data_IF_058643863873
#
_entry.id   IF_058643863873
#
_cell.length_a   1.000
_cell.length_b   1.000
_cell.length_c   1.000
_cell.angle_alpha   90.00
_cell.angle_beta   90.00
_cell.angle_gamma   90.00
#
_symmetry.space_group_name_H-M   'P 1'
#
loop_
_entity.id
_entity.type
_entity.pdbx_description
1 polymer ?
#
# COMPACT_ATOMS: atom_id res chain seq x y z
N UNK A 1 -13.84 -8.30 -41.79
CA UNK A 1 -12.82 -9.13 -41.41
C UNK A 1 -12.68 -10.20 -40.05
N UNK A 2 -14.48 -10.03 -39.69
CA UNK A 2 -14.58 -11.22 -38.94
C UNK A 2 -16.07 -12.74 -38.76
N UNK A 3 -15.43 -12.27 -40.03
CA UNK A 3 -16.60 -13.33 -40.78
C UNK A 3 -15.87 -15.34 -40.87
N UNK A 4 -15.13 -15.35 -40.29
CA UNK A 4 -13.94 -16.50 -40.54
C UNK A 4 -14.43 -17.77 -39.47
N UNK A 5 -14.92 -17.37 -38.26
CA UNK A 5 -14.74 -18.18 -37.06
C UNK A 5 -16.11 -18.57 -36.43
N UNK A 6 -17.52 -17.95 -37.18
CA UNK A 6 -18.74 -18.71 -36.73
C UNK A 6 -19.22 -19.84 -38.01
N UNK A 7 -19.03 -21.17 -36.97
CA UNK A 7 -19.72 -22.24 -37.44
C UNK A 7 -21.06 -21.85 -38.49
N UNK A 8 -20.79 -22.77 -39.70
CA UNK A 8 -22.02 -22.59 -40.69
C UNK A 8 -23.28 -22.94 -39.79
N UNK A 9 -23.88 -24.33 -38.91
CA UNK A 9 -24.88 -24.18 -38.01
C UNK A 9 -24.98 -22.87 -37.27
N UNK A 10 -24.84 -22.01 -36.54
CA UNK A 10 -24.57 -21.29 -35.76
C UNK A 10 -25.32 -20.19 -36.75
N UNK A 11 -24.56 -19.51 -37.99
CA UNK A 11 -24.68 -18.43 -38.87
C UNK A 11 -26.14 -18.94 -39.41
N UNK A 12 -26.84 -20.23 -39.84
CA UNK A 12 -28.30 -20.90 -40.49
C UNK A 12 -28.91 -20.74 -38.97
N UNK A 13 -28.79 -20.60 -38.30
CA UNK A 13 -29.62 -20.75 -36.75
C UNK A 13 -29.97 -19.75 -36.28
N UNK A 14 -29.05 -18.41 -36.36
CA UNK A 14 -29.31 -17.04 -35.93
C UNK A 14 -30.02 -16.05 -36.92
N UNK A 15 -30.00 -17.21 -38.44
CA UNK A 15 -30.61 -16.69 -39.44
C UNK A 15 -31.92 -16.84 -39.35
N UNK A 16 -32.57 -18.10 -39.08
CA UNK A 16 -33.43 -18.91 -39.08
C UNK A 16 -34.61 -18.62 -37.59
N UNK A 17 -34.09 -18.34 -37.05
CA UNK A 17 -34.67 -17.93 -35.34
C UNK A 17 -34.94 -16.23 -35.27
N UNK A 18 -33.94 -15.61 -35.96
CA UNK A 18 -33.63 -13.90 -35.41
C UNK A 18 -34.58 -12.93 -36.27
N UNK A 19 -34.57 -13.12 -37.39
CA UNK A 19 -35.09 -12.56 -38.42
C UNK A 19 -37.19 -12.94 -38.24
N UNK A 20 -37.29 -14.10 -37.94
CA UNK A 20 -38.80 -14.17 -37.58
C UNK A 20 -39.25 -14.10 -36.23
N UNK A 21 -37.92 -13.91 -35.11
CA UNK A 21 -38.65 -13.47 -34.31
C UNK A 21 -38.95 -11.96 -33.79
N UNK A 22 -38.43 -10.83 -34.97
CA UNK A 22 -38.63 -9.43 -35.15
C UNK A 22 -39.83 -9.27 -35.57
N UNK A 23 -40.19 -10.18 -36.85
CA UNK A 23 -41.40 -9.95 -37.39
C UNK A 23 -42.75 -10.50 -36.67
N UNK A 24 -42.25 -11.61 -35.83
CA UNK A 24 -43.44 -12.14 -34.81
C UNK A 24 -43.88 -11.01 -33.84
N UNK A 25 -43.00 -10.24 -33.43
CA UNK A 25 -43.42 -8.72 -32.61
C UNK A 25 -43.71 -7.74 -33.48
N UNK A 26 -43.26 -7.26 -34.65
CA UNK A 26 -43.78 -6.93 -35.42
C UNK A 26 -46.15 -6.77 -35.26
N UNK A 27 -45.70 -8.17 -35.86
CA UNK A 27 -47.35 -8.88 -35.95
C UNK A 27 -48.09 -8.40 -34.72
N UNK A 28 -47.68 -8.84 -33.76
CA UNK A 28 -48.37 -9.20 -32.30
C UNK A 28 -48.69 -7.28 -31.97
N UNK A 29 -47.67 -6.72 -32.54
CA UNK A 29 -48.01 -4.88 -32.41
C UNK A 29 -48.99 -4.53 -33.22
N UNK A 30 -49.09 -4.67 -34.34
CA UNK A 30 -50.22 -4.68 -35.47
C UNK A 30 -51.35 -5.42 -34.58
N UNK A 31 -51.39 -6.61 -34.51
CA UNK A 31 -52.55 -7.38 -33.58
C UNK A 31 -52.94 -6.47 -32.39
N UNK A 32 -52.20 -5.84 -32.02
CA UNK A 32 -52.67 -5.15 -30.35
C UNK A 32 -52.90 -3.60 -30.85
N UNK A 33 -52.21 -2.87 -32.01
CA UNK A 33 -52.98 -1.67 -32.31
C UNK A 33 -54.74 -1.54 -32.44
N UNK A 34 -55.24 -3.10 -33.23
CA UNK A 34 -56.38 -3.72 -33.57
C UNK A 34 -57.52 -3.63 -32.41
N UNK A 35 -56.79 -3.22 -30.96
CA UNK A 35 -57.71 -3.92 -29.49
C UNK A 35 -57.42 -2.76 -28.97
N UNK A 36 -56.65 -1.38 -29.31
CA UNK A 36 -56.84 -0.65 -28.31
C UNK A 36 -58.01 0.79 -28.79
N UNK A 37 -58.79 1.19 -27.84
CA UNK A 37 -59.94 2.30 -28.44
C UNK A 37 -59.41 3.27 -29.27
N UNK A 38 -57.75 3.74 -29.38
CA UNK A 38 -57.65 4.71 -30.08
C UNK A 38 -56.52 4.59 -31.56
N UNK A 39 -57.51 4.71 -32.83
CA UNK A 39 -57.06 4.38 -33.89
C UNK A 39 -56.08 5.14 -34.47
N UNK A 40 -55.59 6.03 -34.07
CA UNK A 40 -54.40 6.93 -34.56
C UNK A 40 -53.35 6.89 -34.09
N UNK A 41 -53.09 5.33 -33.12
CA UNK A 41 -51.53 5.70 -32.68
C UNK A 41 -50.56 4.67 -33.46
N UNK A 42 -50.01 5.63 -34.04
CA UNK A 42 -48.50 5.29 -34.94
C UNK A 42 -47.74 4.89 -33.71
N UNK A 43 -47.38 3.50 -34.37
CA UNK A 43 -45.98 2.84 -33.25
C UNK A 43 -44.81 3.46 -34.27
N UNK A 44 -44.38 4.06 -35.25
CA UNK A 44 -43.70 4.91 -36.12
C UNK A 44 -42.81 5.96 -34.69
N UNK A 45 -41.82 4.85 -34.08
CA UNK A 45 -41.15 6.06 -33.53
C UNK A 45 -39.81 5.65 -33.06
N UNK A 46 -38.75 6.29 -33.15
CA UNK A 46 -37.22 6.45 -33.63
C UNK A 46 -36.63 5.06 -32.73
N UNK A 47 -36.92 4.39 -31.38
CA UNK A 47 -36.51 3.51 -31.08
C UNK A 47 -37.62 2.32 -31.24
N UNK A 48 -38.42 2.45 -31.61
CA UNK A 48 -38.68 1.11 -32.47
C UNK A 48 -38.80 1.01 -33.85
N UNK A 49 -38.37 2.11 -34.56
CA UNK A 49 -37.74 1.61 -35.93
C UNK A 49 -36.17 1.43 -35.43
N UNK A 50 -35.51 1.94 -34.59
CA UNK A 50 -33.99 1.34 -34.17
C UNK A 50 -34.09 -0.02 -34.13
N UNK A 51 -35.24 -0.88 -33.47
CA UNK A 51 -35.60 -2.42 -33.55
C UNK A 51 -35.90 -3.39 -34.44
N UNK A 52 -36.37 -2.61 -35.75
CA UNK A 52 -36.89 -3.32 -36.65
C UNK A 52 -35.27 -3.36 -37.49
N UNK A 53 -34.23 -2.18 -37.59
CA UNK A 53 -33.39 -2.57 -38.06
C UNK A 53 -31.88 -3.31 -37.06
N UNK A 54 -32.24 -3.82 -35.84
CA UNK A 54 -31.19 -3.58 -34.57
C UNK A 54 -30.84 -5.61 -35.49
N UNK A 55 -31.84 -6.12 -36.32
CA UNK A 55 -30.81 -7.82 -36.38
C UNK A 55 -30.06 -7.46 -37.82
N UNK A 56 -30.68 -6.40 -38.78
CA UNK A 56 -29.49 -6.05 -39.89
C UNK A 56 -28.62 -4.81 -39.46
N UNK A 57 -28.52 -4.34 -38.52
CA UNK A 57 -27.84 -3.37 -37.46
C UNK A 57 -26.23 -4.86 -36.92
N UNK A 58 -26.81 -5.73 -36.62
CA UNK A 58 -25.95 -6.64 -35.75
C UNK A 58 -25.48 -7.48 -36.61
N UNK A 59 -25.84 -7.97 -38.19
CA UNK A 59 -25.20 -8.55 -38.80
C UNK A 59 -23.88 -7.72 -39.62
N UNK A 60 -24.49 -6.64 -40.40
CA UNK A 60 -23.95 -5.56 -40.58
C UNK A 60 -22.72 -5.05 -39.84
N UNK A 61 -22.62 -4.63 -38.46
CA UNK A 61 -22.00 -4.09 -37.71
C UNK A 61 -21.31 -4.97 -36.74
N UNK A 62 -21.58 -6.07 -36.69
CA UNK A 62 -21.48 -6.99 -35.72
C UNK A 62 -21.64 -6.58 -34.02
N UNK A 63 -21.73 -7.50 -32.83
CA UNK A 63 -21.78 -7.17 -31.74
C UNK A 63 -20.75 -6.21 -31.35
N UNK A 64 -21.48 -5.21 -30.57
CA UNK A 64 -20.43 -4.16 -30.12
C UNK A 64 -20.07 -4.53 -28.78
N UNK A 65 -18.55 -5.85 -28.96
CA UNK A 65 -18.35 -6.34 -28.23
C UNK A 65 -17.30 -5.45 -26.73
N UNK A 66 -16.82 -4.24 -27.14
CA UNK A 66 -16.17 -3.43 -26.08
C UNK A 66 -16.37 -1.82 -26.41
N UNK A 67 -18.02 -1.66 -26.82
CA UNK A 67 -18.50 -0.42 -26.69
C UNK A 67 -19.19 -0.26 -25.61
N UNK A 68 -18.84 -1.22 -24.34
CA UNK A 68 -20.00 -0.92 -23.35
C UNK A 68 -19.02 0.45 -22.46
N UNK A 69 -19.93 1.53 -22.22
CA UNK A 69 -19.26 2.88 -20.95
C UNK A 69 -18.61 2.30 -19.94
N UNK A 70 -19.09 0.81 -19.33
CA UNK A 70 -18.64 0.18 -18.04
C UNK A 70 -17.31 1.06 -17.57
N UNK A 71 -16.16 1.03 -18.37
CA UNK A 71 -14.67 1.19 -18.23
C UNK A 71 -14.91 2.64 -17.44
N UNK A 72 -15.94 3.64 -17.71
CA UNK A 72 -16.33 5.04 -17.02
C UNK A 72 -17.26 5.05 -16.21
N UNK A 73 -17.60 3.90 -15.79
CA UNK A 73 -18.57 3.53 -14.93
C UNK A 73 -17.90 3.33 -13.58
N UNK A 74 -16.50 3.01 -13.44
CA UNK A 74 -16.35 2.88 -11.78
C UNK A 74 -15.16 3.82 -11.55
N UNK A 75 -14.87 4.87 -12.70
CA UNK A 75 -14.49 6.89 -11.99
C UNK A 75 -15.68 7.13 -11.68
N UNK A 76 -16.79 7.13 -12.18
CA UNK A 76 -17.88 7.90 -11.51
C UNK A 76 -18.15 7.18 -9.60
N UNK A 77 -18.41 6.16 -9.87
CA UNK A 77 -18.26 5.59 -8.26
C UNK A 77 -17.36 6.42 -7.15
N UNK A 78 -15.92 6.95 -7.71
CA UNK A 78 -14.97 8.04 -6.36
C UNK A 78 -15.47 9.13 -6.53
N UNK A 79 -16.25 9.62 -7.87
CA UNK A 79 -16.60 11.27 -7.99
C UNK A 79 -18.52 11.20 -6.94
N UNK A 80 -19.19 10.23 -6.91
CA UNK A 80 -20.13 9.67 -6.56
C UNK A 80 -19.77 9.91 -4.88
N UNK A 81 -19.07 8.74 -4.41
CA UNK A 81 -18.69 9.12 -3.00
C UNK A 81 -18.02 10.23 -2.20
N UNK A 82 -17.40 10.54 -3.35
CA UNK A 82 -16.58 12.32 -2.68
C UNK A 82 -17.86 13.22 -2.88
N UNK A 83 -19.41 12.96 -3.53
CA UNK A 83 -19.87 13.88 -3.59
C UNK A 83 -20.94 13.48 -2.17
N UNK A 84 -21.11 12.51 -1.96
CA UNK A 84 -21.89 12.09 -1.19
C UNK A 84 -21.49 12.16 0.06
N UNK A 85 -20.04 11.73 0.44
CA UNK A 85 -19.27 11.86 1.43
C UNK A 85 -18.33 12.88 2.17
N UNK A 86 -18.10 13.86 1.22
CA UNK A 86 -17.00 14.93 1.47
C UNK A 86 -17.82 16.31 0.59
N UNK A 87 -18.41 16.50 0.12
CA UNK A 87 -19.49 17.64 -0.33
C UNK A 87 -20.76 18.33 0.73
N UNK A 88 -20.79 19.44 0.69
CA UNK A 88 -22.19 19.90 1.14
C UNK A 88 -23.48 20.39 0.44
N UNK A 89 -23.02 19.36 -0.51
CA UNK A 89 -24.15 19.42 -2.02
C UNK A 89 -24.93 21.14 -2.55
N UNK A 90 -23.55 21.52 -1.88
CA UNK A 90 -23.65 23.19 -2.74
C UNK A 90 -22.28 23.54 -3.61
N UNK A 91 -22.55 23.75 -4.56
CA UNK A 91 -21.10 24.40 -5.42
C UNK A 91 -20.08 22.75 -5.35
N UNK A 92 -20.85 21.88 -6.00
CA UNK A 92 -19.71 20.55 -5.60
C UNK A 92 -18.45 20.49 -6.52
N UNK A 93 -18.52 21.00 -7.46
CA UNK A 93 -17.81 20.80 -8.50
C UNK A 93 -16.60 21.39 -8.08
N UNK A 94 -16.14 22.31 -7.45
CA UNK A 94 -14.79 22.87 -7.19
C UNK A 94 -14.36 22.15 -5.67
N UNK A 95 -14.84 21.78 -5.27
CA UNK A 95 -15.06 20.67 -3.91
C UNK A 95 -14.60 19.30 -4.19
N UNK A 96 -15.23 18.30 -5.48
CA UNK A 96 -15.21 17.30 -5.95
C UNK A 96 -13.48 17.61 -6.77
N UNK A 97 -12.98 18.29 -7.42
CA UNK A 97 -11.67 18.31 -7.76
C UNK A 97 -10.83 18.93 -7.09
N UNK A 98 -11.26 19.51 -5.91
CA UNK A 98 -10.27 20.21 -4.34
C UNK A 98 -10.11 18.16 -4.02
N UNK A 99 -11.30 18.04 -3.69
CA UNK A 99 -10.86 16.12 -2.85
C UNK A 99 -9.93 15.39 -3.92
N UNK A 100 -10.35 15.46 -5.17
CA UNK A 100 -9.42 14.36 -6.19
C UNK A 100 -7.98 14.71 -5.64
N UNK A 101 -7.80 16.40 -6.23
CA UNK A 101 -6.37 16.82 -6.67
C UNK A 101 -5.53 16.43 -5.28
N UNK A 102 -6.19 16.66 -3.95
CA UNK A 102 -5.60 15.99 -2.26
C UNK A 102 -5.50 14.53 -2.51
N UNK A 103 -6.29 13.61 -3.50
CA UNK A 103 -6.29 12.68 -3.16
C UNK A 103 -4.90 11.61 -4.12
N UNK A 104 -4.80 12.50 -5.41
CA UNK A 104 -3.74 12.40 -6.26
C UNK A 104 -2.23 12.69 -5.64
N UNK A 105 -2.33 14.21 -4.72
CA UNK A 105 -0.89 14.48 -3.80
C UNK A 105 -0.39 13.87 -3.30
N UNK A 106 -1.74 12.77 -2.38
CA UNK A 106 -1.70 11.86 -0.96
C UNK A 106 -0.90 10.49 -1.66
N UNK A 107 -1.34 10.33 -2.86
CA UNK A 107 -1.21 8.85 -3.41
C UNK A 107 0.62 9.08 -3.77
N UNK A 108 0.29 10.00 -4.68
CA UNK A 108 1.90 10.49 -5.28
C UNK A 108 3.15 10.57 -3.84
N UNK A 109 2.54 11.38 -2.88
CA UNK A 109 3.66 11.33 -1.69
C UNK A 109 3.56 9.49 -0.80
N UNK A 110 2.63 9.01 -1.23
CA UNK A 110 3.12 7.69 -0.25
C UNK A 110 3.34 6.59 -1.42
N UNK A 111 3.46 6.83 -2.38
CA UNK A 111 4.03 6.10 -3.29
C UNK A 111 5.73 6.39 -3.34
N UNK A 112 6.07 7.60 -3.29
CA UNK A 112 7.19 7.99 -3.28
C UNK A 112 7.91 7.76 -1.85
N UNK A 113 7.15 7.59 -0.23
CA UNK A 113 7.69 6.77 0.35
C UNK A 113 8.13 5.62 0.60
N UNK A 114 6.89 4.61 -0.45
CA UNK A 114 7.10 3.19 -0.39
C UNK A 114 7.63 2.77 -1.09
N UNK A 115 8.80 3.33 -2.08
CA UNK A 115 9.95 3.51 -2.84
C UNK A 115 11.21 3.71 -2.10
N UNK A 116 11.11 4.74 -1.56
CA UNK A 116 12.34 4.97 -0.26
C UNK A 116 12.20 4.24 0.99
N UNK A 117 11.20 3.41 1.57
CA UNK A 117 11.34 2.59 2.44
C UNK A 117 11.95 1.00 1.38
N UNK A 118 11.07 1.05 0.87
CA UNK A 118 11.84 -0.30 -0.29
C UNK A 118 13.49 -0.27 -0.91
N UNK A 119 13.84 1.08 -0.99
CA UNK A 119 15.22 0.71 -1.81
C UNK A 119 15.74 1.10 -0.27
N UNK A 120 15.44 1.44 1.12
CA UNK A 120 16.00 1.29 2.55
C UNK A 120 16.57 0.07 2.81
N UNK A 121 15.10 -0.58 3.02
CA UNK A 121 15.22 -2.36 3.02
C UNK A 121 16.22 -2.91 2.35
N UNK A 122 15.72 -2.50 0.88
CA UNK A 122 17.14 -3.87 0.00
C UNK A 122 18.80 -3.06 0.41
N UNK A 123 18.71 -1.87 1.20
CA UNK A 123 20.29 -1.06 1.68
C UNK A 123 20.77 -1.46 3.05
N UNK A 124 19.47 -2.50 3.83
CA UNK A 124 19.57 -2.86 5.46
C UNK A 124 20.66 -4.19 5.00
N UNK A 125 21.59 -4.35 5.22
CA UNK A 125 22.42 -5.55 5.57
C UNK A 125 21.78 -5.77 7.38
N UNK A 126 21.59 -6.88 7.29
CA UNK A 126 21.23 -6.48 8.67
C UNK A 126 22.04 -6.29 10.09
N UNK A 127 23.13 -6.24 9.42
CA UNK A 127 24.37 -5.41 10.62
C UNK A 127 23.98 -3.95 10.37
N UNK A 128 23.32 -2.86 10.33
CA UNK A 128 22.96 -1.43 9.67
C UNK A 128 21.91 -0.72 10.43
N UNK A 129 21.24 -1.32 11.48
CA UNK A 129 20.51 -0.27 12.25
C UNK A 129 21.30 0.86 13.11
N UNK A 130 20.84 2.03 12.70
CA UNK A 130 21.49 3.25 13.38
C UNK A 130 21.17 3.35 14.28
N UNK A 131 22.31 4.04 15.72
CA UNK A 131 21.99 4.02 16.94
C UNK A 131 20.98 5.31 17.14
N UNK A 132 20.11 5.37 18.14
CA UNK A 132 19.56 6.35 18.57
C UNK A 132 20.65 7.91 19.05
N UNK A 133 20.82 8.87 18.51
CA UNK A 133 21.62 9.94 18.72
C UNK A 133 21.44 10.30 20.06
N UNK A 134 22.10 9.91 21.18
CA UNK A 134 22.03 10.99 22.51
C UNK A 134 23.13 11.70 22.06
N UNK A 135 23.60 12.76 21.58
CA UNK A 135 24.45 13.72 21.15
C UNK A 135 25.63 13.26 20.82
N UNK A 136 26.70 12.35 21.68
CA UNK A 136 27.76 11.86 21.49
C UNK A 136 27.79 10.76 22.10
N UNK A 137 26.63 10.24 22.68
CA UNK A 137 26.79 8.71 23.11
C UNK A 137 25.66 7.78 22.16
N UNK A 138 26.56 6.67 21.76
CA UNK A 138 25.46 5.68 20.80
C UNK A 138 25.17 4.66 21.84
N UNK A 139 23.80 4.58 22.79
CA UNK A 139 23.23 4.03 22.99
C UNK A 139 22.81 2.37 22.13
N UNK A 140 23.18 1.74 22.11
CA UNK A 140 23.10 0.22 21.19
C UNK A 140 23.77 -0.20 20.28
N UNK A 141 23.64 -1.69 19.68
CA UNK A 141 24.80 -2.09 19.22
C UNK A 141 24.11 -3.00 18.07
N UNK A 142 24.70 -3.33 17.08
CA UNK A 142 23.81 -4.20 16.26
C UNK A 142 24.33 -5.34 16.04
N UNK A 143 25.62 -5.60 16.56
CA UNK A 143 25.97 -6.92 17.44
C UNK A 143 25.17 -7.60 18.03
N UNK A 144 25.05 -8.80 18.16
CA UNK A 144 23.89 -9.79 18.74
C UNK A 144 24.33 -9.64 20.40
N UNK A 145 23.03 -9.44 20.77
CA UNK A 145 23.34 -8.87 22.30
C UNK A 145 23.40 -10.41 22.69
N UNK A 146 24.92 -10.31 23.72
CA UNK A 146 26.04 -11.27 23.80
C UNK A 146 25.27 -10.97 25.79
N UNK A 147 24.63 -11.86 26.26
CA UNK A 147 24.73 -11.54 27.81
C UNK A 147 26.05 -11.48 28.22
N UNK A 148 26.52 -11.21 29.79
CA UNK A 148 27.34 -11.46 30.30
C UNK A 148 27.32 -12.89 30.67
N UNK A 149 26.46 -13.75 30.93
CA UNK A 149 26.21 -15.03 31.28
C UNK A 149 26.67 -16.12 29.80
N UNK A 150 26.15 -15.33 28.58
CA UNK A 150 26.54 -16.00 27.24
C UNK A 150 28.45 -15.57 27.10
N UNK A 151 28.92 -14.67 27.31
CA UNK A 151 29.83 -14.25 27.21
C UNK A 151 31.03 -15.36 28.40
N UNK A 152 30.89 -15.50 29.85
CA UNK A 152 31.12 -16.37 30.85
C UNK A 152 31.43 -17.54 30.55
N UNK A 153 29.77 -17.97 29.75
CA UNK A 153 30.11 -19.86 29.50
C UNK A 153 30.42 -19.55 28.21
N UNK A 154 30.99 -18.63 26.88
CA UNK A 154 31.62 -18.66 25.53
C UNK A 154 33.46 -18.44 26.08
N UNK A 155 34.04 -18.09 27.13
CA UNK A 155 34.83 -18.12 27.38
C UNK A 155 35.12 -18.45 29.03
N UNK A 156 34.75 -19.87 28.89
CA UNK A 156 35.35 -20.93 30.15
C UNK A 156 36.68 -20.36 31.01
N UNK A 157 37.63 -20.80 29.30
CA UNK A 157 39.13 -20.95 29.09
C UNK A 157 39.80 -19.79 29.75
N UNK A 158 39.09 -18.78 30.04
CA UNK A 158 40.06 -17.54 30.51
C UNK A 158 39.53 -16.80 31.91
N UNK A 159 40.25 -17.01 32.86
CA UNK A 159 40.31 -16.72 34.01
C UNK A 159 39.64 -15.31 34.16
N UNK A 160 40.14 -14.35 33.45
CA UNK A 160 39.61 -12.67 33.10
C UNK A 160 38.26 -12.78 33.50
N UNK A 161 37.64 -13.94 32.73
CA UNK A 161 36.22 -13.67 32.43
C UNK A 161 35.44 -14.64 33.39
N UNK A 162 35.80 -15.10 34.17
CA UNK A 162 35.33 -15.48 35.46
C UNK A 162 34.50 -14.49 35.77
N UNK A 163 33.57 -14.67 36.55
CA UNK A 163 32.51 -13.69 37.33
C UNK A 163 32.80 -12.41 36.90
N UNK A 164 33.03 -12.22 35.63
CA UNK A 164 33.27 -10.84 35.23
C UNK A 164 32.30 -10.01 35.03
N UNK A 165 30.90 -10.34 35.60
CA UNK A 165 30.10 -9.12 35.92
C UNK A 165 30.03 -8.76 36.79
N UNK A 166 30.91 -9.48 37.94
CA UNK A 166 31.08 -8.73 39.35
C UNK A 166 32.37 -7.80 39.26
N UNK A 167 33.07 -8.80 38.92
CA UNK A 167 34.76 -7.41 39.09
C UNK A 167 34.88 -6.43 38.02
N UNK A 168 33.47 -6.66 36.96
CA UNK A 168 33.67 -4.93 36.54
C UNK A 168 32.77 -4.14 37.03
N UNK A 169 31.39 -4.56 37.76
CA UNK A 169 30.71 -4.01 38.83
C UNK A 169 31.51 -3.44 40.28
N UNK A 170 32.41 -4.02 40.39
CA UNK A 170 33.22 -3.75 41.35
C UNK A 170 34.48 -2.60 40.89
N UNK A 171 35.08 -2.86 39.36
CA UNK A 171 35.80 -1.72 38.96
C UNK A 171 34.99 -0.26 38.86
N UNK A 172 34.06 -0.18 38.07
CA UNK A 172 33.17 0.88 37.99
C UNK A 172 32.74 1.59 38.89
N UNK A 173 32.58 0.72 39.92
CA UNK A 173 32.13 1.29 41.92
C UNK A 173 33.18 1.64 42.32
N UNK A 174 34.59 1.58 41.65
CA UNK A 174 35.39 2.09 42.76
C UNK A 174 36.18 3.36 41.83
N UNK A 175 36.24 2.93 40.55
CA UNK A 175 36.66 3.99 39.51
C UNK A 175 36.02 5.05 39.36
N UNK A 176 34.39 4.82 39.28
CA UNK A 176 33.57 6.36 38.85
C UNK A 176 34.04 7.52 40.13
N UNK A 177 33.71 6.94 41.67
CA UNK A 177 33.86 8.10 42.42
C UNK A 177 35.65 8.64 42.44
N UNK A 178 36.45 7.69 42.33
CA UNK A 178 37.92 7.94 42.19
C UNK A 178 38.28 9.09 41.17
N UNK A 179 37.24 9.25 40.32
CA UNK A 179 37.01 10.40 39.09
C UNK A 179 36.11 11.42 39.16
N UNK A 180 35.48 11.21 40.78
CA UNK A 180 34.68 12.72 41.28
C UNK A 180 33.55 12.54 40.66
N UNK A 181 32.54 11.22 39.95
CA UNK A 181 31.75 10.98 39.43
C UNK A 181 30.64 10.52 40.35
N UNK A 182 29.59 10.90 40.84
CA UNK A 182 28.62 10.52 41.91
C UNK A 182 28.19 8.76 41.83
N UNK A 183 27.86 8.13 42.01
CA UNK A 183 27.27 6.99 42.54
C UNK A 183 26.04 6.99 42.36
N UNK A 184 25.35 6.39 41.40
CA UNK A 184 23.97 6.76 41.17
C UNK A 184 22.72 6.52 42.40
N UNK A 185 22.32 6.98 43.42
CA UNK A 185 22.20 7.03 44.65
C UNK A 185 23.31 6.60 46.06
N UNK A 186 24.67 6.64 45.71
CA UNK A 186 25.76 5.75 46.83
C UNK A 186 25.81 4.97 46.49
N UNK A 187 24.89 3.97 45.25
CA UNK A 187 24.85 2.37 45.58
C UNK A 187 25.94 2.21 44.83
N UNK A 188 26.70 0.86 45.44
CA UNK A 188 27.15 -0.08 43.76
C UNK A 188 26.47 0.00 42.79
N UNK A 189 26.77 -0.10 41.80
CA UNK A 189 26.31 -0.61 40.39
C UNK A 189 25.87 -1.61 40.64
N UNK A 190 24.68 -2.41 40.23
CA UNK A 190 24.65 -3.90 39.89
C UNK A 190 23.80 -4.09 38.38
N UNK A 191 24.61 -4.50 37.77
CA UNK A 191 24.17 -4.73 36.15
C UNK A 191 23.01 -6.16 35.98
N UNK A 192 21.85 -5.56 35.60
CA UNK A 192 20.88 -6.23 36.07
C UNK A 192 20.56 -7.01 34.36
N UNK A 193 21.07 -8.13 33.83
CA UNK A 193 20.75 -8.37 32.40
C UNK A 193 20.45 -8.09 31.03
N UNK A 194 19.97 -6.37 31.29
CA UNK A 194 20.30 -5.57 29.67
C UNK A 194 21.24 -5.16 30.02
N UNK A 195 22.18 -5.74 28.71
CA UNK A 195 23.48 -5.38 28.73
C UNK A 195 22.88 -4.32 27.39
N UNK A 196 23.71 -3.37 27.72
CA UNK A 196 23.77 -2.23 26.60
C UNK A 196 25.32 -1.54 26.45
N UNK A 197 25.46 -1.53 25.04
CA UNK A 197 26.41 -1.31 24.36
C UNK A 197 26.62 -0.19 24.57
N UNK A 198 27.54 0.50 24.74
CA UNK A 198 27.80 1.60 24.81
C UNK A 198 29.21 2.50 23.64
N UNK A 199 28.48 2.69 22.71
CA UNK A 199 29.64 3.86 21.88
C UNK A 199 30.00 5.09 22.62
N UNK A 200 31.06 5.75 23.05
CA UNK A 200 31.17 6.89 22.92
C UNK A 200 32.28 7.28 22.43
N UNK A 201 31.78 8.87 21.61
CA UNK A 201 32.68 9.92 20.89
C UNK A 201 33.08 10.81 21.98
N UNK A 202 34.46 10.88 21.74
CA UNK A 202 35.40 12.15 22.35
C UNK A 202 36.08 12.45 21.71
N UNK A 203 36.37 13.88 21.88
CA UNK A 203 37.81 14.30 21.73
C UNK A 203 39.13 13.36 22.44
N UNK A 204 39.95 13.61 21.53
CA UNK A 204 41.58 12.90 22.21
C UNK A 204 42.02 13.88 22.67
N UNK A 205 42.78 14.27 24.05
CA UNK A 205 43.51 15.38 24.14
C UNK A 205 45.13 15.74 24.12
N UNK A 206 45.17 14.13 23.42
CA UNK A 206 46.43 13.93 22.73
C UNK A 206 46.56 14.41 21.60
N UNK A 207 45.53 13.49 20.81
CA UNK A 207 45.38 14.06 19.31
C UNK A 207 44.42 15.22 19.07
N UNK A 208 44.08 15.90 20.09
CA UNK A 208 42.69 16.48 19.16
C UNK A 208 41.44 16.22 17.83
N UNK A 209 41.73 14.69 17.74
CA UNK A 209 40.87 14.15 16.76
C UNK A 209 39.53 13.45 17.57
N UNK A 210 38.10 13.31 17.21
CA UNK A 210 37.43 12.41 17.16
C UNK A 210 37.94 11.06 17.40
N UNK A 211 38.01 10.23 18.25
CA UNK A 211 38.19 9.14 18.57
C UNK A 211 36.67 8.58 19.16
N UNK A 212 36.54 7.03 19.00
CA UNK A 212 35.59 6.38 19.23
C UNK A 212 36.01 5.34 20.46
N UNK A 213 35.61 5.09 21.29
CA UNK A 213 35.88 4.14 22.53
C UNK A 213 34.32 3.28 22.46
N UNK A 214 34.75 1.46 21.95
CA UNK A 214 33.70 0.55 22.03
C UNK A 214 33.61 0.18 23.46
N UNK A 215 32.63 0.50 24.63
CA UNK A 215 32.93 -0.06 25.77
C UNK A 215 31.47 -1.18 25.92
N UNK A 216 31.91 -2.56 26.05
CA UNK A 216 31.32 -3.69 25.86
C UNK A 216 31.05 -4.30 27.00
#
# INVERSE_FOLDING_TARGET
MFDDHISPQIKARVEDLGRPAVVKIDNGLSQFSCLLPYEDKSWNFPKFHARQHAFDDIKNKGAARNFGTKPSESMHKAIRDTYHQMTNFKDVTPQIVKHDHRRAVATFVREQIDAIDAELKEQEDPDDVEPTILSNVDVGSKLKQLSFSALEQQMTEDDAFQRFRIKFGDFISTFLPAFGYPLPGGKRLKFDGKDMFLKVHYESLSSWCPATDFLR
#
